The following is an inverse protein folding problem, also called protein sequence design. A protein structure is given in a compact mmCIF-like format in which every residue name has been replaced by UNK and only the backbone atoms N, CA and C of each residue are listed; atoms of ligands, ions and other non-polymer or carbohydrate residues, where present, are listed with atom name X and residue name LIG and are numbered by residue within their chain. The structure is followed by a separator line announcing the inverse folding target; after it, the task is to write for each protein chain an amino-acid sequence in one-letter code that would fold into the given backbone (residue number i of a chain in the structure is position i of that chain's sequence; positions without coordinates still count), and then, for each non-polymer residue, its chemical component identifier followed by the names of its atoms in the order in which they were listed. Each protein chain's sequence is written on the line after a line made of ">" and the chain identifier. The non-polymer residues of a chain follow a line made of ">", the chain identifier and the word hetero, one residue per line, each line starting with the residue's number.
data_IF_272393990650
#
_entry.id   IF_272393990650
#
_cell.length_a   1.000
_cell.length_b   1.000
_cell.length_c   1.000
_cell.angle_alpha   90.00
_cell.angle_beta   90.00
_cell.angle_gamma   90.00
#
_symmetry.space_group_name_H-M   'P 1'
#
loop_
_entity.id
_entity.type
_entity.pdbx_description
1 polymer ?
#
# COMPACT_ATOMS: atom_id res chain seq x y z
N UNK A 1 -4.75 4.58 21.06
CA UNK A 1 -3.69 3.98 20.24
C UNK A 1 -2.37 5.11 19.63
N UNK A 2 -1.35 4.33 19.47
CA UNK A 2 0.06 5.21 19.14
C UNK A 2 -0.14 5.11 17.67
N UNK A 3 -1.05 4.03 16.25
CA UNK A 3 -1.16 5.00 15.18
C UNK A 3 -2.30 5.71 15.10
N UNK A 4 -2.98 6.18 15.89
CA UNK A 4 -4.12 7.28 16.10
C UNK A 4 -3.36 8.61 15.92
N UNK A 5 -2.07 8.68 16.89
CA UNK A 5 -1.36 10.09 17.23
C UNK A 5 -0.75 9.92 15.82
N UNK A 6 0.02 8.96 15.21
CA UNK A 6 0.86 8.85 14.22
C UNK A 6 -0.07 9.61 12.78
N UNK A 7 -1.01 8.97 12.58
CA UNK A 7 -1.99 9.84 11.80
C UNK A 7 -2.34 10.59 11.74
N UNK A 8 -2.92 11.23 12.83
CA UNK A 8 -3.20 12.84 13.01
C UNK A 8 -1.88 13.59 12.79
N UNK A 9 -0.90 13.40 12.78
CA UNK A 9 0.56 14.11 12.88
C UNK A 9 0.95 14.02 11.63
N UNK A 10 0.43 13.00 10.31
CA UNK A 10 0.60 13.07 9.35
C UNK A 10 0.10 14.38 8.49
N UNK A 11 -1.63 14.80 8.80
CA UNK A 11 -1.66 15.86 8.44
C UNK A 11 -1.65 17.31 8.71
N UNK A 12 -1.04 17.51 10.26
CA UNK A 12 -0.44 18.64 10.46
C UNK A 12 -1.83 19.32 10.87
N UNK A 13 -3.07 18.52 10.77
CA UNK A 13 -4.67 19.18 11.52
C UNK A 13 -5.05 17.94 12.12
N UNK A 14 -6.06 18.30 13.12
CA UNK A 14 -6.78 17.52 13.85
C UNK A 14 -7.73 16.74 12.92
N UNK A 15 -7.55 16.38 12.31
CA UNK A 15 -8.31 15.74 11.29
C UNK A 15 -8.61 13.99 11.34
N UNK A 16 -9.15 13.44 11.24
CA UNK A 16 -9.24 11.79 11.25
C UNK A 16 -10.53 11.14 10.05
N UNK A 17 -10.20 10.52 9.44
CA UNK A 17 -11.25 9.87 8.55
C UNK A 17 -12.33 9.87 9.25
N UNK A 18 -12.62 9.44 10.21
CA UNK A 18 -13.45 9.32 11.30
C UNK A 18 -14.50 10.21 11.55
N UNK A 19 -14.33 11.77 11.27
CA UNK A 19 -15.02 13.03 11.15
C UNK A 19 -15.75 13.23 10.16
N UNK A 20 -15.53 12.56 9.06
CA UNK A 20 -16.06 12.67 7.97
C UNK A 20 -17.38 11.04 7.56
N UNK A 21 -17.26 10.32 8.22
CA UNK A 21 -17.95 9.21 8.44
C UNK A 21 -19.24 9.65 9.13
N UNK A 22 -20.53 8.66 8.23
CA UNK A 22 -21.81 8.35 9.40
C UNK A 22 -21.45 7.88 10.72
N UNK A 23 -22.19 8.50 11.42
CA UNK A 23 -22.25 8.13 13.06
C UNK A 23 -22.57 6.93 12.81
N UNK A 24 -23.01 5.79 12.29
CA UNK A 24 -23.42 4.76 12.09
C UNK A 24 -22.49 3.38 11.55
N UNK A 25 -21.20 4.50 11.05
CA UNK A 25 -20.48 3.24 10.41
C UNK A 25 -19.32 3.53 11.75
N UNK A 26 -19.42 2.56 12.35
CA UNK A 26 -17.86 2.11 13.61
C UNK A 26 -16.98 1.74 12.76
N UNK A 27 -15.86 2.27 12.34
CA UNK A 27 -14.73 1.90 11.71
C UNK A 27 -13.78 1.67 12.95
N UNK A 28 -13.29 -0.17 12.01
CA UNK A 28 -12.27 -0.84 13.23
C UNK A 28 -11.00 0.04 12.93
N UNK A 29 -10.80 0.75 11.57
CA UNK A 29 -9.31 0.84 10.92
C UNK A 29 -9.42 2.55 10.72
N UNK A 30 -8.02 3.21 11.14
CA UNK A 30 -7.79 4.46 11.15
C UNK A 30 -8.10 5.44 9.48
N UNK A 31 -7.13 4.35 8.58
CA UNK A 31 -6.94 4.60 7.50
C UNK A 31 -6.42 3.66 5.89
N UNK A 32 -6.90 2.42 6.92
CA UNK A 32 -6.87 1.04 5.49
C UNK A 32 -7.74 1.32 4.71
N UNK A 33 -8.84 1.76 4.96
CA UNK A 33 -10.24 2.08 4.19
C UNK A 33 -10.78 3.45 3.92
N UNK A 34 -9.72 4.28 3.85
CA UNK A 34 -9.99 5.81 3.88
C UNK A 34 -9.11 6.15 2.80
N UNK A 35 -8.55 5.60 1.84
CA UNK A 35 -7.44 6.24 1.13
C UNK A 35 -8.43 7.78 0.23
N UNK A 36 -9.75 6.78 -0.11
CA UNK A 36 -10.69 7.76 -0.63
C UNK A 36 -10.77 9.58 -0.08
N UNK A 37 -11.35 9.05 1.04
CA UNK A 37 -11.65 10.48 2.47
C UNK A 37 -10.48 11.25 2.14
N UNK A 38 -9.29 10.77 2.25
CA UNK A 38 -7.75 11.18 2.27
C UNK A 38 -7.79 12.11 1.03
N UNK A 39 -7.52 11.37 -0.25
CA UNK A 39 -8.09 12.10 -1.46
C UNK A 39 -8.75 13.34 -1.72
N UNK A 40 -10.51 12.99 -1.39
CA UNK A 40 -11.07 14.07 -1.19
C UNK A 40 -10.36 15.32 -0.42
N UNK A 41 -9.99 15.10 0.98
CA UNK A 41 -9.69 16.45 1.78
C UNK A 41 -8.51 16.84 1.53
N UNK A 42 -7.99 16.12 0.52
CA UNK A 42 -6.11 16.56 0.48
C UNK A 42 -5.70 16.29 -0.85
N UNK A 43 -6.90 16.83 -1.71
CA UNK A 43 -6.54 16.66 -3.41
C UNK A 43 -5.11 16.80 -3.99
N UNK A 44 -4.54 18.18 -3.23
CA UNK A 44 -3.05 18.25 -3.98
C UNK A 44 -1.99 17.68 -3.37
N UNK A 45 -2.28 17.21 -2.41
CA UNK A 45 -0.96 16.02 -1.96
C UNK A 45 -1.34 14.86 -1.96
N UNK A 46 -2.29 14.82 -3.24
CA UNK A 46 -2.77 13.12 -3.06
C UNK A 46 -2.89 12.11 -4.72
N UNK A 47 -2.06 11.43 -5.01
CA UNK A 47 -1.49 10.82 -5.94
C UNK A 47 -1.84 9.31 -6.47
N UNK A 48 -1.22 9.00 -7.41
CA UNK A 48 -1.19 7.32 -7.14
C UNK A 48 0.69 6.49 -8.24
N UNK A 49 0.98 5.60 -7.51
CA UNK A 49 2.11 5.23 -8.37
C UNK A 49 1.47 4.31 -9.05
N UNK A 50 1.44 4.28 -10.02
CA UNK A 50 1.24 3.72 -11.66
C UNK A 50 1.71 3.38 -12.32
N UNK A 51 1.42 2.15 -13.19
CA UNK A 51 2.81 1.96 -14.39
C UNK A 51 2.51 2.67 -15.48
N UNK A 52 1.15 3.71 -15.80
CA UNK A 52 1.44 4.55 -16.78
C UNK A 52 0.84 5.82 -16.19
N UNK A 53 1.69 6.35 -17.06
CA UNK A 53 1.66 8.39 -16.71
C UNK A 53 0.84 9.05 -16.70
N UNK A 54 -0.55 8.50 -17.13
CA UNK A 54 -1.60 9.01 -17.31
C UNK A 54 -2.51 8.11 -17.09
N UNK A 55 -4.02 8.72 -16.59
CA UNK A 55 -5.21 7.82 -16.51
C UNK A 55 -5.83 7.00 -17.98
N UNK A 56 -5.73 5.60 -17.89
CA UNK A 56 -6.36 5.08 -18.86
C UNK A 56 -8.28 5.04 -19.44
N UNK A 57 -8.20 5.97 -19.82
CA UNK A 57 -9.74 6.45 -19.56
C UNK A 57 -10.67 5.63 -20.55
N UNK A 58 -10.21 4.65 -21.65
CA UNK A 58 -11.34 3.73 -22.09
C UNK A 58 -10.57 2.21 -21.53
N UNK A 59 -11.79 1.74 -20.57
CA UNK A 59 -12.23 0.81 -19.79
C UNK A 59 -11.84 -0.53 -21.04
N UNK A 60 -11.81 -0.65 -22.32
CA UNK A 60 -11.93 -1.79 -23.23
C UNK A 60 -10.02 -1.80 -23.61
N UNK A 61 -8.93 -0.58 -23.38
CA UNK A 61 -7.89 -0.37 -22.86
C UNK A 61 -7.33 -0.49 -21.92
N UNK A 62 -7.48 -0.69 -21.00
CA UNK A 62 -7.56 -1.01 -19.65
C UNK A 62 -7.13 -2.48 -19.26
N UNK A 63 -8.40 -3.29 -19.73
CA UNK A 63 -8.20 -4.58 -19.44
C UNK A 63 -7.30 -5.50 -20.52
N UNK A 64 -6.69 -4.83 -21.55
CA UNK A 64 -5.82 -5.32 -21.95
C UNK A 64 -4.91 -5.17 -22.06
N UNK A 65 -4.22 -4.35 -20.78
CA UNK A 65 -2.98 -3.80 -20.54
C UNK A 65 -3.10 -4.20 -19.25
N UNK A 66 -3.82 -4.41 -18.11
CA UNK A 66 -3.98 -4.91 -16.85
C UNK A 66 -3.36 -5.83 -17.01
N UNK A 67 -2.50 -6.10 -15.64
CA UNK A 67 -1.73 -7.99 -15.36
C UNK A 67 -2.41 -7.65 -13.82
N UNK A 68 -3.12 -9.00 -13.69
CA UNK A 68 -3.48 -9.50 -12.16
C UNK A 68 -3.09 -10.79 -12.07
N UNK A 69 -2.13 -10.82 -10.90
CA UNK A 69 -1.60 -11.96 -10.14
C UNK A 69 -2.46 -13.38 -10.36
N UNK A 70 -3.56 -13.50 -10.00
CA UNK A 70 -4.80 -14.29 -10.12
C UNK A 70 -4.59 -15.03 -11.44
N UNK A 71 -4.69 -13.98 -12.73
CA UNK A 71 -4.68 -14.62 -14.24
C UNK A 71 -3.19 -15.38 -14.38
N UNK A 72 -2.05 -15.22 -13.78
CA UNK A 72 -0.74 -15.59 -14.13
C UNK A 72 -0.93 -17.15 -13.91
N UNK A 73 -1.81 -17.67 -12.52
CA UNK A 73 -1.63 -19.04 -12.52
C UNK A 73 -1.72 -19.87 -14.05
N UNK A 74 -3.02 -19.44 -14.91
CA UNK A 74 -3.04 -20.44 -16.23
C UNK A 74 -1.89 -19.87 -17.25
N UNK A 75 -0.67 -19.03 -16.96
CA UNK A 75 -0.02 -18.30 -18.17
C UNK A 75 0.95 -17.53 -17.27
N UNK A 76 2.11 -18.68 -17.30
CA UNK A 76 3.63 -18.71 -17.46
C UNK A 76 4.11 -17.33 -18.24
N UNK A 77 3.69 -17.47 -19.31
CA UNK A 77 4.46 -15.51 -19.93
C UNK A 77 4.19 -14.31 -18.74
N UNK A 78 3.01 -14.44 -18.54
CA UNK A 78 1.88 -13.49 -17.89
C UNK A 78 3.04 -13.36 -16.36
N UNK A 79 3.14 -14.26 -16.00
CA UNK A 79 3.85 -14.08 -14.71
C UNK A 79 5.06 -13.52 -14.60
N UNK A 80 5.73 -13.83 -15.75
CA UNK A 80 6.88 -13.39 -15.67
C UNK A 80 7.01 -11.13 -15.89
N UNK A 81 5.86 -11.44 -16.42
CA UNK A 81 5.62 -9.60 -16.84
C UNK A 81 5.10 -9.31 -15.35
N UNK A 82 4.26 -10.04 -15.18
CA UNK A 82 3.62 -9.65 -13.66
C UNK A 82 4.63 -9.30 -12.72
N UNK A 83 5.22 -10.02 -12.58
CA UNK A 83 6.63 -10.14 -11.37
C UNK A 83 7.94 -9.45 -11.53
N UNK A 84 7.80 -8.89 -13.00
CA UNK A 84 8.48 -7.71 -13.26
C UNK A 84 8.24 -6.17 -13.02
N UNK A 85 7.06 -5.96 -12.99
CA UNK A 85 6.22 -4.80 -12.65
C UNK A 85 6.26 -4.93 -11.39
N UNK A 86 5.92 -5.88 -10.42
CA UNK A 86 5.89 -6.33 -9.08
C UNK A 86 7.43 -5.90 -8.35
N UNK A 87 8.42 -6.35 -9.09
CA UNK A 87 9.66 -5.90 -8.51
C UNK A 87 10.02 -4.48 -8.56
N UNK A 88 9.47 -3.41 -9.84
CA UNK A 88 9.64 -1.73 -8.94
C UNK A 88 8.70 -1.34 -8.56
N UNK A 89 7.77 -1.55 -8.06
CA UNK A 89 7.04 -1.16 -6.69
C UNK A 89 7.96 -1.63 -5.77
N UNK A 90 8.48 -2.81 -5.34
CA UNK A 90 9.13 -2.94 -4.60
C UNK A 90 10.37 -2.19 -3.87
N UNK A 91 10.76 -1.97 -5.41
CA UNK A 91 11.96 -1.20 -5.20
C UNK A 91 11.72 0.08 -5.08
N UNK A 92 10.99 1.11 -5.36
CA UNK A 92 10.80 2.71 -4.88
C UNK A 92 10.38 2.52 -3.72
N UNK A 93 9.38 0.96 -2.98
CA UNK A 93 8.78 1.37 -1.47
C UNK A 93 9.96 0.80 -0.67
N UNK A 94 10.74 0.00 -0.97
CA UNK A 94 12.08 0.13 -0.06
C UNK A 94 12.93 0.94 -0.35
N UNK A 95 13.16 2.01 -1.40
CA UNK A 95 13.70 2.99 -1.25
C UNK A 95 13.06 3.88 0.02
N UNK A 96 12.09 3.85 -0.19
CA UNK A 96 11.36 5.00 1.10
C UNK A 96 11.40 4.17 2.47
N UNK A 97 11.48 2.99 2.50
CA UNK A 97 11.46 2.29 3.89
C UNK A 97 13.16 2.36 4.74
N UNK A 98 14.09 2.78 3.15
CA UNK A 98 15.44 2.93 4.17
C UNK A 98 15.84 3.94 4.84
N UNK A 99 14.75 5.01 4.52
CA UNK A 99 14.82 6.70 5.03
C UNK A 99 14.12 6.86 6.31
N UNK A 100 13.19 6.08 6.83
CA UNK A 100 11.42 5.65 7.51
C UNK A 100 11.52 5.06 8.54
N UNK A 101 10.84 4.96 9.50
CA UNK A 101 10.06 4.40 10.03
C UNK A 101 8.71 4.01 9.95
N UNK A 102 8.30 2.78 9.37
CA UNK A 102 7.74 2.55 8.70
C UNK A 102 6.63 2.13 9.67
N UNK A 103 4.99 2.69 10.01
CA UNK A 103 4.31 1.50 10.57
C UNK A 103 3.30 0.95 9.49
N UNK A 104 2.58 0.27 9.66
CA UNK A 104 1.05 -0.32 9.06
C UNK A 104 -0.11 -0.52 9.66
N UNK A 105 -1.13 -0.50 8.81
CA UNK A 105 -2.27 -0.76 8.99
C UNK A 105 -2.66 -1.64 8.29
N UNK A 106 -2.84 -2.79 8.50
CA UNK A 106 -3.72 -3.77 7.61
C UNK A 106 -4.81 -4.92 7.90
N UNK A 107 -5.36 -5.60 6.95
CA UNK A 107 -6.57 -6.45 7.16
C UNK A 107 -5.52 -7.79 7.07
N UNK A 108 -4.45 -7.99 7.42
CA UNK A 108 -4.13 -9.02 7.67
C UNK A 108 -4.75 -9.93 8.99
N UNK A 109 -4.67 -9.56 9.94
CA UNK A 109 -5.83 -10.56 11.08
C UNK A 109 -6.80 -11.02 10.69
N UNK A 110 -7.76 -10.45 10.03
CA UNK A 110 -8.96 -10.71 8.64
C UNK A 110 -8.94 -11.82 8.51
N UNK A 111 -7.97 -12.00 7.47
CA UNK A 111 -7.45 -12.44 6.45
C UNK A 111 -7.32 -14.43 6.62
N UNK A 112 -7.59 -15.40 5.73
CA UNK A 112 -7.74 -16.55 5.97
C UNK A 112 -5.94 -17.06 5.85
N UNK A 113 -5.09 -17.50 7.11
CA UNK A 113 -4.15 -17.43 6.74
C UNK A 113 -3.12 -18.64 5.95
N UNK A 114 -4.29 -19.21 5.08
CA UNK A 114 -4.34 -20.02 3.58
C UNK A 114 -3.96 -19.88 2.56
N UNK A 115 -4.68 -18.32 2.67
CA UNK A 115 -4.57 -17.40 1.64
C UNK A 115 -3.42 -16.91 1.61
N UNK A 116 -2.64 -15.85 2.52
CA UNK A 116 -1.57 -15.81 2.90
C UNK A 116 -0.46 -16.66 2.36
N UNK A 117 -0.80 -17.45 2.59
CA UNK A 117 0.71 -18.85 2.84
C UNK A 117 0.65 -19.41 1.25
N UNK A 118 -0.62 -18.93 0.72
CA UNK A 118 -0.18 -19.82 -0.97
C UNK A 118 0.28 -18.54 -1.59
N UNK A 119 -0.28 -17.40 -0.88
CA UNK A 119 0.29 -16.35 -2.52
C UNK A 119 2.09 -16.14 -2.22
N UNK A 120 2.75 -16.49 -1.24
CA UNK A 120 3.97 -16.07 -1.00
C UNK A 120 4.91 -17.64 -1.46
N UNK A 121 6.18 -17.33 -2.05
CA UNK A 121 6.50 -18.12 -2.95
C UNK A 121 7.67 -19.43 -2.14
N UNK A 122 8.62 -18.45 -1.27
CA UNK A 122 9.42 -18.87 -0.44
C UNK A 122 8.60 -19.19 1.37
N UNK A 123 9.66 -20.65 1.04
CA UNK A 123 8.71 -21.33 2.33
C UNK A 123 9.20 -20.38 3.71
N UNK A 124 10.51 -19.46 3.89
CA UNK A 124 11.18 -18.79 4.67
C UNK A 124 9.88 -17.56 4.93
N UNK A 125 9.52 -17.04 3.56
CA UNK A 125 8.88 -15.80 3.58
C UNK A 125 7.41 -16.78 4.45
N UNK A 126 7.06 -17.63 4.17
CA UNK A 126 5.52 -18.23 4.59
C UNK A 126 5.48 -18.38 6.33
N UNK A 127 6.90 -18.70 6.58
CA UNK A 127 6.59 -19.26 8.09
C UNK A 127 6.85 -17.54 8.56
N UNK A 128 7.51 -17.22 8.48
CA UNK A 128 7.28 -15.32 8.85
C UNK A 128 5.81 -14.31 8.42
N UNK A 129 5.15 -14.75 7.38
CA UNK A 129 4.24 -14.33 7.10
C UNK A 129 2.87 -14.58 8.29
N UNK A 130 3.20 -16.37 8.41
CA UNK A 130 2.20 -16.33 9.53
C UNK A 130 2.41 -15.80 11.40
N UNK A 131 3.65 -16.07 11.51
CA UNK A 131 4.49 -15.50 12.65
C UNK A 131 3.60 -13.85 12.65
N UNK A 132 3.72 -12.96 11.39
CA UNK A 132 3.38 -12.02 12.13
C UNK A 132 1.73 -11.40 11.84
N UNK A 133 0.72 -12.69 10.88
CA UNK A 133 -0.41 -12.80 11.16
C UNK A 133 -0.65 -13.12 12.64
N UNK A 134 0.00 -14.36 13.21
CA UNK A 134 -0.28 -14.35 14.73
C UNK A 134 -0.27 -13.63 15.87
N UNK A 135 0.94 -12.88 15.68
CA UNK A 135 1.07 -11.24 16.08
C UNK A 135 0.27 -10.74 16.09
N UNK A 136 -0.52 -9.61 15.26
CA UNK A 136 -1.42 -9.17 14.96
C UNK A 136 -2.40 -9.53 15.40
N UNK A 137 -3.20 -10.94 15.75
CA UNK A 137 -4.49 -11.64 16.11
C UNK A 137 -4.09 -11.95 17.49
N UNK A 138 -3.04 -12.15 18.07
CA UNK A 138 -2.59 -12.26 19.67
C UNK A 138 -3.02 -10.79 20.06
N UNK A 139 -2.68 -9.18 19.51
CA UNK A 139 -2.37 -8.31 20.00
C UNK A 139 -3.86 -7.61 19.82
N UNK A 140 -4.81 -8.13 19.17
CA UNK A 140 -6.15 -7.59 18.29
C UNK A 140 -5.80 -6.47 17.98
N UNK A 141 -5.11 -6.37 17.36
CA UNK A 141 -5.03 -5.20 16.58
C UNK A 141 -4.31 -5.10 15.17
N UNK A 142 -5.29 -3.68 14.32
CA UNK A 142 -4.34 -4.03 12.93
C UNK A 142 -3.27 -3.34 12.64
N UNK A 143 -2.58 -2.97 13.45
CA UNK A 143 -1.67 -2.20 12.76
C UNK A 143 -0.66 -2.40 13.67
N UNK A 144 0.84 -2.38 13.35
CA UNK A 144 2.49 -2.77 13.77
C UNK A 144 3.41 -1.75 13.35
N UNK A 145 4.36 -1.32 14.24
CA UNK A 145 5.68 -1.17 13.64
C UNK A 145 6.14 -1.75 13.00
N UNK A 146 6.97 -2.03 11.52
CA UNK A 146 8.34 -2.90 11.27
C UNK A 146 9.38 -2.54 11.55
N UNK A 147 9.84 -3.69 11.97
CA UNK A 147 11.21 -3.22 12.83
C UNK A 147 12.18 -3.71 11.46
N UNK A 148 12.04 -4.61 10.47
CA UNK A 148 13.03 -4.96 9.53
C UNK A 148 12.58 -4.77 8.51
N UNK A 149 13.12 -5.13 7.00
CA UNK A 149 12.70 -5.00 5.68
C UNK A 149 12.00 -6.00 4.94
N UNK A 150 12.43 -7.31 5.89
CA UNK A 150 11.78 -8.48 5.44
C UNK A 150 10.18 -8.70 5.33
N UNK A 151 9.73 -8.30 6.85
CA UNK A 151 8.07 -8.24 7.43
C UNK A 151 7.63 -7.11 6.26
N UNK A 152 8.34 -6.40 6.11
CA UNK A 152 7.84 -4.88 5.00
C UNK A 152 7.63 -5.66 3.59
N UNK A 153 8.47 -6.24 2.74
CA UNK A 153 8.56 -7.32 1.76
C UNK A 153 7.34 -7.73 1.50
N UNK A 154 7.26 -8.98 2.54
CA UNK A 154 6.27 -9.54 2.83
C UNK A 154 4.81 -9.20 2.49
N UNK A 155 4.60 -8.07 3.56
CA UNK A 155 3.46 -7.03 3.44
C UNK A 155 3.28 -6.11 2.03
N UNK A 156 4.73 -6.04 1.35
CA UNK A 156 4.09 -5.26 0.29
C UNK A 156 3.63 -6.43 -1.03
N UNK A 157 4.29 -7.62 -0.53
CA UNK A 157 3.64 -8.58 -1.74
C UNK A 157 2.48 -9.06 -1.84
N UNK A 158 2.21 -9.28 -0.44
CA UNK A 158 0.59 -9.72 -0.37
C UNK A 158 -0.10 -8.62 -0.93
N UNK A 159 0.11 -6.68 -0.04
CA UNK A 159 -0.60 -6.08 -0.76
C UNK A 159 -0.75 -5.84 -2.51
N UNK A 160 0.02 -6.03 -3.12
CA UNK A 160 0.64 -5.66 -4.50
C UNK A 160 -0.16 -7.33 -5.58
N UNK A 161 -0.03 -8.35 -4.70
CA UNK A 161 -0.70 -9.27 -5.12
C UNK A 161 -2.42 -9.35 -4.69
N UNK A 162 -2.64 -8.32 -4.07
CA UNK A 162 -4.40 -8.26 -3.88
C UNK A 162 -4.99 -9.16 -2.63
N UNK A 163 -4.30 -9.03 -1.94
CA UNK A 163 -4.42 -10.75 -0.96
C UNK A 163 -4.72 -9.66 0.22
N UNK A 164 -4.07 -9.13 0.33
CA UNK A 164 -3.63 -8.36 1.58
C UNK A 164 -4.09 -6.62 1.90
N UNK A 165 -5.05 -5.95 2.13
CA UNK A 165 -5.26 -4.76 2.32
C UNK A 165 -4.14 -4.43 3.26
N UNK A 166 -3.58 -3.35 2.97
CA UNK A 166 -2.20 -2.66 3.95
C UNK A 166 -1.99 -1.32 3.70
N UNK A 167 -1.98 -0.20 4.41
CA UNK A 167 -1.20 1.12 4.65
C UNK A 167 -0.10 1.41 4.96
N UNK A 168 1.13 1.76 4.13
CA UNK A 168 2.31 1.77 4.83
C UNK A 168 2.33 3.11 4.89
N UNK A 169 2.57 3.51 6.23
CA UNK A 169 3.00 5.00 6.51
C UNK A 169 4.33 5.11 7.24
N UNK A 170 4.88 6.09 6.15
CA UNK A 170 5.97 6.48 6.18
C UNK A 170 6.28 7.50 7.00
N UNK A 171 6.44 7.71 8.63
CA UNK A 171 6.39 8.61 9.64
C UNK A 171 6.92 10.15 9.44
N UNK A 172 8.38 9.59 9.23
CA UNK A 172 9.15 10.61 8.68
C UNK A 172 8.78 11.60 7.84
N UNK A 173 8.37 10.98 6.62
CA UNK A 173 7.98 11.56 5.44
C UNK A 173 6.72 12.39 5.18
N UNK A 174 5.72 11.94 6.15
CA UNK A 174 4.16 11.70 6.04
C UNK A 174 3.97 11.27 5.00
N UNK A 175 4.14 10.19 4.35
CA UNK A 175 3.88 9.63 3.16
C UNK A 175 3.27 8.49 3.88
N UNK A 176 1.90 8.19 2.76
CA UNK A 176 0.92 6.63 2.96
C UNK A 176 1.09 6.55 1.87
N UNK A 177 0.88 4.83 1.56
CA UNK A 177 0.61 4.23 0.47
C UNK A 177 0.04 3.06 0.64
N UNK A 178 -1.34 3.15 -0.10
CA UNK A 178 -2.39 2.00 0.14
C UNK A 178 -1.79 0.73 -0.53
N UNK A 179 -1.61 -0.20 -0.57
CA UNK A 179 -1.62 -1.58 -1.59
C UNK A 179 -2.99 -1.97 -1.86
N UNK A 180 -3.15 -3.15 -2.41
CA UNK A 180 -4.30 -3.97 -2.94
C UNK A 180 -5.85 -3.07 -3.79
N UNK A 181 -4.89 -2.27 -4.93
CA UNK A 181 -5.48 -1.26 -5.87
C UNK A 181 -4.56 -1.92 -7.37
N UNK A 182 -4.87 -2.97 -7.40
CA UNK A 182 -3.41 -3.83 -8.42
C UNK A 182 -2.31 -3.06 -9.10
N UNK A 183 -1.33 -2.70 -9.50
CA UNK A 183 -0.80 -1.95 -10.23
C UNK A 183 -0.80 -0.41 -9.89
N UNK A 184 -1.53 0.37 -9.20
CA UNK A 184 -2.11 1.95 -9.42
C UNK A 184 -2.92 1.91 -7.95
N UNK A 185 -1.52 2.22 -7.10
CA UNK A 185 -1.53 2.33 -5.54
C UNK A 185 -2.00 3.77 -5.33
N UNK A 186 -3.04 4.01 -4.60
CA UNK A 186 -3.19 5.86 -4.12
C UNK A 186 -2.15 5.93 -2.74
N UNK A 187 -1.70 7.24 -3.10
CA UNK A 187 -0.78 7.91 -2.17
C UNK A 187 -1.16 9.24 -1.77
N UNK A 188 -0.74 9.47 -0.36
CA UNK A 188 -1.12 10.99 0.17
C UNK A 188 0.87 11.14 0.69
N UNK A 189 1.52 12.38 -0.07
CA UNK A 189 2.07 12.79 0.46
C UNK A 189 2.48 14.13 0.88
N UNK A 190 2.69 14.85 2.09
CA UNK A 190 2.41 16.13 2.38
C UNK A 190 3.51 16.66 1.98
N UNK A 191 4.09 17.09 2.44
CA UNK A 191 5.33 17.56 2.20
C UNK A 191 6.57 17.42 1.35
N UNK A 192 6.15 18.75 0.34
CA UNK A 192 6.70 19.23 -1.40
C UNK A 192 8.34 18.71 -1.24
N UNK A 193 9.08 18.47 -0.29
CA UNK A 193 10.50 18.04 -0.92
C UNK A 193 10.20 16.39 -0.54
N UNK A 194 9.81 15.63 -0.43
CA UNK A 194 9.68 14.60 0.05
C UNK A 194 8.52 13.64 -0.92
N UNK A 195 7.88 14.65 -1.94
CA UNK A 195 7.02 14.58 -3.23
C UNK A 195 7.90 14.63 -3.90
N UNK A 196 8.52 15.65 -4.46
CA UNK A 196 9.45 14.97 -5.30
C UNK A 196 10.85 14.45 -4.80
N UNK A 197 11.28 14.09 -3.74
CA UNK A 197 12.12 12.82 -3.61
C UNK A 197 11.26 11.34 -4.31
N UNK A 198 10.13 11.53 -3.93
CA UNK A 198 9.37 9.93 -4.32
C UNK A 198 9.27 10.23 -6.05
N UNK A 199 8.89 11.29 -6.54
CA UNK A 199 8.65 11.25 -8.10
C UNK A 199 10.23 10.80 -9.04
N UNK A 200 11.24 11.49 -8.15
CA UNK A 200 12.36 10.81 -8.72
C UNK A 200 12.54 9.32 -8.29
N UNK A 201 12.21 9.07 -7.59
CA UNK A 201 12.34 7.79 -6.81
C UNK A 201 11.86 6.90 -8.50
N UNK A 202 10.53 6.95 -8.20
CA UNK A 202 9.53 6.57 -9.41
C UNK A 202 9.93 6.40 -10.81
N UNK A 203 10.48 7.59 -11.08
CA UNK A 203 11.23 7.76 -12.81
C UNK A 203 11.99 7.30 -12.60
N UNK A 204 12.74 7.04 -11.64
CA UNK A 204 14.13 5.82 -11.74
C UNK A 204 13.86 4.41 -11.97
N UNK A 205 12.85 4.10 -11.00
CA UNK A 205 12.60 2.60 -11.32
C UNK A 205 11.34 2.01 -12.32
N UNK A 206 10.75 3.30 -13.10
CA UNK A 206 9.91 2.89 -14.30
C UNK A 206 8.48 2.93 -13.65
N UNK A 207 8.52 3.69 -12.81
CA UNK A 207 7.37 4.31 -12.50
C UNK A 207 6.76 5.23 -12.48
N UNK A 208 5.67 5.53 -12.55
CA UNK A 208 5.10 7.51 -12.40
C UNK A 208 4.14 7.80 -11.38
N UNK A 209 4.50 8.86 -10.49
CA UNK A 209 3.67 9.45 -9.41
C UNK A 209 2.66 10.41 -10.16
N UNK A 210 1.03 9.95 -10.38
CA UNK A 210 0.61 10.79 -11.08
C UNK A 210 0.08 11.52 -10.09
N UNK A 211 -0.91 12.98 -10.27
CA UNK A 211 -1.84 13.41 -9.82
C UNK A 211 -3.26 12.37 -9.94
N UNK A 212 -4.35 12.67 -8.50
CA UNK A 212 -5.16 12.10 -8.85
C UNK A 212 -6.06 12.71 -9.98
N UNK A 213 -6.13 14.24 -10.40
CA UNK A 213 -7.06 14.88 -11.07
C UNK A 213 -6.87 15.10 -12.78
N UNK A 214 -5.28 14.29 -12.80
CA UNK A 214 -5.00 14.51 -14.17
C UNK A 214 -5.09 13.25 -15.51
#
# INVERSE_FOLDING_TARGET
>A
MEIAKIVEGLWGSKWSPSMDLEPDNMCETFLLEHSHLVADRFPENSFYLDRFPLQIKDQSAFEKVNIFFDKTVDDPNLLSLYLREEEKFKQVLRKLWVYNSVWIETALPSVNEEIVVDTINSDTQKIRAKEIHSQLKASGSNSMKLANLHDFEILVELGLREKVSTVFIFENMKICVWSNFDFSLPVYSKDEKYTQLLHRICTTEGIFLRPLND
#
